data_IF_094713119021
#
_entry.id   IF_094713119021
#
_cell.length_a   1.000
_cell.length_b   1.000
_cell.length_c   1.000
_cell.angle_alpha   90.00
_cell.angle_beta   90.00
_cell.angle_gamma   90.00
#
_symmetry.space_group_name_H-M   'P 1'
#
loop_
_entity.id
_entity.type
_entity.pdbx_description
1 polymer ?
#
# COMPACT_ATOMS: atom_id res chain seq x y z
N UNK A 1 -34.35 -51.08 46.05
CA UNK A 1 -32.78 -50.24 46.19
C UNK A 1 -32.76 -49.47 45.11
N UNK A 2 -32.68 -47.98 44.57
CA UNK A 2 -32.75 -47.13 43.76
C UNK A 2 -33.57 -47.10 42.78
N UNK A 3 -34.72 -45.95 43.03
CA UNK A 3 -35.63 -45.40 42.12
C UNK A 3 -35.08 -44.64 41.64
N UNK A 4 -34.75 -44.74 40.03
CA UNK A 4 -34.27 -43.74 38.84
C UNK A 4 -36.13 -43.25 38.79
N UNK A 5 -36.47 -42.30 39.66
CA UNK A 5 -37.17 -41.38 39.54
C UNK A 5 -37.50 -40.31 38.09
N UNK A 6 -38.32 -40.67 37.56
CA UNK A 6 -39.16 -39.92 36.23
C UNK A 6 -38.65 -38.66 36.07
N UNK A 7 -38.36 -37.74 37.03
CA UNK A 7 -37.80 -35.98 36.95
C UNK A 7 -36.86 -36.59 36.68
N UNK A 8 -35.92 -37.15 37.05
CA UNK A 8 -34.06 -37.08 36.61
C UNK A 8 -33.60 -36.97 35.04
N UNK A 9 -35.13 -38.30 34.04
CA UNK A 9 -35.19 -38.41 32.96
C UNK A 9 -35.44 -37.20 32.02
N UNK A 10 -36.12 -36.25 32.83
CA UNK A 10 -36.85 -35.31 32.61
C UNK A 10 -36.33 -33.95 32.62
N UNK A 11 -35.58 -33.86 33.69
CA UNK A 11 -34.57 -32.80 33.87
C UNK A 11 -33.19 -33.03 32.62
N UNK A 12 -32.63 -34.29 32.62
CA UNK A 12 -31.47 -34.51 31.28
C UNK A 12 -32.31 -34.12 30.11
N UNK A 13 -33.32 -34.34 30.13
CA UNK A 13 -33.87 -33.86 28.57
C UNK A 13 -34.04 -32.10 28.47
N UNK A 14 -34.53 -32.09 29.22
CA UNK A 14 -34.69 -30.47 29.24
C UNK A 14 -33.14 -29.34 29.40
N UNK A 15 -31.95 -30.25 30.22
CA UNK A 15 -30.77 -29.85 30.35
C UNK A 15 -30.23 -30.11 28.54
N UNK A 16 -30.57 -31.04 28.28
CA UNK A 16 -29.77 -31.08 26.70
C UNK A 16 -30.66 -30.19 25.54
N UNK A 17 -31.73 -29.90 25.80
CA UNK A 17 -32.37 -29.17 25.02
C UNK A 17 -32.22 -27.57 25.44
N UNK A 18 -31.99 -27.50 26.56
CA UNK A 18 -31.65 -25.96 26.63
C UNK A 18 -30.22 -25.43 26.48
N UNK A 19 -28.77 -26.72 26.27
CA UNK A 19 -27.60 -26.59 25.88
C UNK A 19 -27.77 -26.51 24.28
N UNK A 20 -28.32 -27.37 23.78
CA UNK A 20 -28.35 -27.09 22.06
C UNK A 20 -29.38 -25.89 21.53
N UNK A 21 -30.17 -25.47 21.82
CA UNK A 21 -30.85 -24.27 21.80
C UNK A 21 -29.93 -22.79 22.11
N UNK A 22 -28.88 -23.09 23.13
CA UNK A 22 -27.75 -21.90 23.65
C UNK A 22 -26.70 -21.91 22.56
N UNK A 23 -26.65 -23.08 22.14
CA UNK A 23 -25.34 -23.29 20.80
C UNK A 23 -25.74 -23.10 19.74
N UNK A 24 -27.21 -23.05 19.49
CA UNK A 24 -27.18 -23.09 18.21
C UNK A 24 -27.57 -21.15 17.95
N UNK A 25 -28.01 -20.61 19.04
CA UNK A 25 -27.78 -19.44 19.25
C UNK A 25 -26.85 -18.60 19.40
N UNK A 26 -25.85 -18.98 19.70
CA UNK A 26 -24.41 -19.06 19.53
C UNK A 26 -23.87 -18.73 18.17
N UNK A 27 -23.98 -19.64 17.34
CA UNK A 27 -23.42 -19.65 16.18
C UNK A 27 -24.45 -18.87 15.75
N UNK A 28 -25.89 -18.69 15.51
CA UNK A 28 -26.55 -17.94 14.79
C UNK A 28 -25.79 -16.64 15.02
N UNK A 29 -25.74 -15.81 16.44
CA UNK A 29 -25.48 -14.53 16.57
C UNK A 29 -23.84 -14.53 15.77
N UNK A 30 -22.86 -15.43 16.36
CA UNK A 30 -21.70 -15.26 15.60
C UNK A 30 -21.50 -14.92 13.84
N UNK A 31 -21.98 -15.93 13.41
CA UNK A 31 -22.37 -15.52 11.66
C UNK A 31 -22.93 -14.29 11.58
N UNK A 32 -24.39 -14.05 12.36
CA UNK A 32 -24.96 -12.43 12.11
C UNK A 32 -23.92 -11.66 12.28
N UNK A 33 -23.02 -11.51 13.47
CA UNK A 33 -21.43 -10.93 13.79
C UNK A 33 -20.64 -10.47 12.74
N UNK A 34 -20.76 -12.03 12.28
CA UNK A 34 -19.23 -11.95 10.86
C UNK A 34 -20.18 -11.41 9.57
N UNK A 35 -21.59 -11.66 9.46
CA UNK A 35 -22.20 -11.06 8.34
C UNK A 35 -22.08 -9.31 8.26
N UNK A 36 -22.20 -8.82 9.69
CA UNK A 36 -22.58 -7.03 9.64
C UNK A 36 -20.81 -7.20 9.96
N UNK A 37 -19.96 -7.62 9.99
CA UNK A 37 -18.86 -7.00 10.23
C UNK A 37 -18.30 -7.09 8.42
N UNK A 38 -18.53 -8.16 7.50
CA UNK A 38 -18.52 -7.90 6.33
C UNK A 38 -18.94 -6.76 5.85
N UNK A 39 -20.04 -6.81 5.93
CA UNK A 39 -21.17 -5.72 5.37
C UNK A 39 -20.63 -4.54 5.82
N UNK A 40 -19.75 -3.97 7.45
CA UNK A 40 -19.29 -2.57 7.79
C UNK A 40 -17.82 -2.92 6.63
N UNK A 41 -16.97 -3.87 6.67
CA UNK A 41 -16.12 -3.34 5.44
C UNK A 41 -16.50 -3.43 4.13
N UNK A 42 -17.10 -3.46 3.51
CA UNK A 42 -17.74 -3.36 2.06
C UNK A 42 -18.28 -2.32 1.90
N UNK A 43 -19.09 -1.25 3.49
CA UNK A 43 -19.68 -0.20 3.38
C UNK A 43 -18.77 1.20 3.67
N UNK A 44 -17.42 1.03 4.17
CA UNK A 44 -16.44 1.77 4.00
C UNK A 44 -15.70 2.31 3.45
N UNK A 45 -15.99 1.80 1.74
CA UNK A 45 -15.52 1.86 0.41
C UNK A 45 -17.20 2.58 -0.71
N UNK A 46 -17.71 3.13 -0.24
CA UNK A 46 -19.15 3.32 -1.13
C UNK A 46 -19.25 4.94 -0.99
N UNK A 47 -18.37 5.50 -1.43
CA UNK A 47 -18.52 6.85 -2.14
C UNK A 47 -18.03 6.42 -3.20
N UNK A 48 -19.12 7.59 -4.27
CA UNK A 48 -18.69 7.60 -5.87
C UNK A 48 -17.05 8.05 -6.01
N UNK A 49 -16.20 7.13 -6.70
CA UNK A 49 -15.29 7.55 -7.13
C UNK A 49 -15.06 8.37 -7.73
N UNK A 50 -14.58 9.40 -6.90
CA UNK A 50 -14.15 10.63 -7.74
C UNK A 50 -13.34 10.40 -9.28
N UNK A 51 -13.63 11.54 -10.16
CA UNK A 51 -12.66 10.94 -11.32
C UNK A 51 -11.77 11.61 -11.34
N UNK A 52 -10.29 10.87 -11.26
CA UNK A 52 -9.14 11.21 -11.29
C UNK A 52 -8.58 11.96 -11.94
N UNK A 53 -8.27 13.09 -11.60
CA UNK A 53 -6.97 14.47 -12.23
C UNK A 53 -5.98 13.82 -13.31
N UNK A 54 -6.06 14.65 -13.91
CA UNK A 54 -4.34 14.50 -14.65
C UNK A 54 -3.92 15.47 -14.71
N UNK A 55 -2.99 15.20 -14.37
CA UNK A 55 -1.57 16.61 -14.02
C UNK A 55 -0.38 16.37 -15.07
N UNK A 56 -1.06 15.47 -16.12
CA UNK A 56 0.10 15.48 -17.36
C UNK A 56 1.31 14.24 -17.13
N UNK A 57 1.85 13.47 -17.65
CA UNK A 57 3.30 12.52 -18.04
C UNK A 57 3.95 12.35 -17.28
N UNK A 58 4.22 11.37 -16.11
CA UNK A 58 5.42 10.81 -15.44
C UNK A 58 6.68 11.21 -16.03
N UNK A 59 7.43 11.78 -15.53
CA UNK A 59 8.98 12.21 -15.87
C UNK A 59 9.87 10.36 -16.98
N UNK A 60 10.32 10.76 -17.63
CA UNK A 60 11.49 9.64 -17.52
C UNK A 60 12.67 9.86 -16.64
N UNK A 61 12.87 8.73 -16.50
CA UNK A 61 14.53 8.40 -15.35
C UNK A 61 15.14 7.17 -15.78
N UNK A 62 16.39 6.95 -15.59
CA UNK A 62 16.86 5.61 -16.08
C UNK A 62 18.04 5.54 -14.61
N UNK A 63 17.98 4.88 -14.23
CA UNK A 63 19.09 4.19 -12.68
C UNK A 63 19.16 2.81 -12.55
N UNK A 64 19.46 1.97 -11.37
CA UNK A 64 20.52 0.52 -10.92
C UNK A 64 18.73 0.72 -9.66
N UNK A 65 18.58 -0.49 -9.58
CA UNK A 65 17.93 -0.96 -8.76
C UNK A 65 18.45 -1.88 -7.46
N UNK A 66 18.13 -2.20 -6.44
CA UNK A 66 18.61 -2.71 -5.54
C UNK A 66 19.20 -3.96 -5.55
N UNK A 67 18.96 -4.93 -7.06
CA UNK A 67 19.32 -6.19 -7.42
C UNK A 67 20.36 -5.78 -8.24
N UNK A 68 20.93 -4.51 -8.71
CA UNK A 68 21.96 -4.20 -9.39
C UNK A 68 21.13 -4.29 -10.88
N UNK A 69 20.15 -4.10 -11.19
CA UNK A 69 19.74 -4.01 -12.58
C UNK A 69 19.14 -2.53 -12.88
N UNK A 70 20.11 -2.48 -14.19
CA UNK A 70 19.20 -1.16 -14.74
C UNK A 70 17.96 -1.05 -14.69
N UNK A 71 17.59 0.09 -14.24
CA UNK A 71 15.67 0.52 -13.88
C UNK A 71 15.65 1.88 -14.69
N UNK A 72 14.32 1.49 -15.67
CA UNK A 72 13.94 3.04 -15.93
C UNK A 72 12.10 3.07 -16.00
N UNK A 73 11.61 4.20 -16.65
CA UNK A 73 10.15 4.02 -16.67
C UNK A 73 9.30 3.16 -17.77
N UNK A 74 10.11 2.51 -18.55
CA UNK A 74 10.03 1.25 -19.19
C UNK A 74 9.51 -0.03 -18.45
N UNK A 75 9.95 -0.22 -17.27
CA UNK A 75 9.58 -1.40 -16.38
C UNK A 75 8.06 -0.92 -15.68
N UNK A 76 7.50 -0.37 -15.64
CA UNK A 76 6.21 0.66 -15.85
C UNK A 76 4.99 0.36 -16.60
N UNK A 77 5.41 0.43 -17.73
CA UNK A 77 4.98 0.71 -19.05
C UNK A 77 3.64 -0.18 -19.18
N UNK A 78 2.09 -0.29 -19.68
CA UNK A 78 0.82 -0.78 -18.80
C UNK A 78 0.68 -0.74 -17.69
N UNK A 79 1.24 -0.37 -16.28
CA UNK A 79 1.34 -0.79 -15.15
C UNK A 79 0.70 0.86 -14.49
N UNK A 80 -0.09 0.59 -13.45
CA UNK A 80 -0.44 1.51 -12.06
C UNK A 80 0.71 1.61 -11.51
N UNK A 81 1.37 2.23 -11.34
CA UNK A 81 2.41 2.45 -10.57
C UNK A 81 2.32 4.01 -9.53
N UNK A 82 3.38 3.86 -8.46
CA UNK A 82 3.44 4.80 -7.25
C UNK A 82 4.88 4.78 -6.84
N UNK A 83 5.38 6.06 -7.39
CA UNK A 83 6.76 6.84 -7.12
C UNK A 83 6.50 7.67 -5.99
N UNK A 84 7.59 7.57 -5.26
CA UNK A 84 8.26 8.36 -3.94
C UNK A 84 9.69 8.46 -3.92
N UNK A 85 10.02 9.14 -2.66
CA UNK A 85 11.42 9.39 -2.67
C UNK A 85 11.73 9.51 -0.62
N UNK A 86 13.08 9.15 -0.89
CA UNK A 86 13.79 8.68 0.55
C UNK A 86 15.15 8.86 0.59
N UNK A 87 15.77 8.74 1.49
CA UNK A 87 17.34 7.63 1.75
C UNK A 87 17.14 7.09 2.89
N UNK A 88 17.87 6.44 2.92
CA UNK A 88 18.16 5.10 4.27
C UNK A 88 18.47 5.78 5.44
N UNK A 89 19.37 6.50 5.54
CA UNK A 89 20.01 6.87 7.09
C UNK A 89 18.64 8.17 7.52
N UNK A 90 17.78 8.80 6.90
CA UNK A 90 16.38 9.51 7.42
C UNK A 90 16.13 8.56 8.79
N UNK A 91 16.39 9.20 9.84
CA UNK A 91 16.00 8.73 11.23
C UNK A 91 14.38 9.30 11.38
N UNK A 92 13.81 10.06 10.89
CA UNK A 92 12.70 11.35 10.77
C UNK A 92 11.64 10.10 10.26
N UNK A 93 10.76 10.97 9.33
CA UNK A 93 9.73 10.18 8.16
C UNK A 93 9.71 8.81 7.65
N UNK A 94 10.94 8.69 7.50
CA UNK A 94 11.39 7.56 6.42
C UNK A 94 10.86 6.13 6.71
N UNK A 95 11.05 5.95 7.83
CA UNK A 95 10.44 4.57 8.52
C UNK A 95 8.99 4.16 8.33
N UNK A 96 8.34 5.34 8.35
CA UNK A 96 7.14 5.61 8.16
C UNK A 96 6.32 5.03 6.78
N UNK A 97 6.78 6.22 5.68
CA UNK A 97 6.72 6.26 4.52
C UNK A 97 7.53 4.61 4.14
N UNK A 98 8.45 3.86 4.44
CA UNK A 98 8.14 2.62 4.08
C UNK A 98 7.73 1.61 4.50
N UNK A 99 6.97 1.58 5.58
CA UNK A 99 6.18 1.03 6.51
C UNK A 99 4.93 1.17 5.29
N UNK A 100 4.66 2.19 4.72
CA UNK A 100 3.21 2.78 4.16
C UNK A 100 3.89 1.79 2.69
N UNK A 101 4.44 1.85 2.03
CA UNK A 101 5.28 1.30 0.93
C UNK A 101 4.76 -0.39 0.77
N UNK A 102 5.52 -0.82 1.77
CA UNK A 102 5.17 -2.10 2.49
C UNK A 102 3.55 -3.03 2.53
N UNK A 103 2.57 -1.32 3.19
CA UNK A 103 1.44 -1.53 3.25
C UNK A 103 0.62 -2.12 1.45
N UNK A 104 0.81 -1.23 0.71
CA UNK A 104 0.77 -0.89 -0.69
C UNK A 104 1.31 -2.53 -1.88
N UNK A 105 2.45 -2.28 -0.98
CA UNK A 105 3.21 -3.93 -1.40
C UNK A 105 1.82 -5.04 -1.70
N UNK A 106 1.76 -5.41 0.16
CA UNK A 106 1.14 -6.41 0.48
C UNK A 106 -0.24 -5.98 -0.04
N UNK A 107 -1.16 -4.80 -0.80
CA UNK A 107 -2.54 -4.79 -0.87
C UNK A 107 -2.79 -5.28 -2.96
N UNK A 108 -1.44 -4.30 -2.96
CA UNK A 108 -1.78 -4.46 -4.55
C UNK A 108 -0.45 -5.53 -5.20
N UNK A 109 0.61 -5.80 -4.23
CA UNK A 109 1.74 -6.22 -5.11
C UNK A 109 1.43 -7.74 -6.04
N UNK A 110 0.26 -8.46 -5.93
CA UNK A 110 -0.06 -9.70 -6.44
C UNK A 110 -0.43 -9.47 -7.79
N UNK A 111 -0.67 -8.50 -8.22
CA UNK A 111 -1.23 -7.73 -9.46
C UNK A 111 0.08 -7.65 -10.26
N UNK A 112 0.10 -8.37 -11.37
CA UNK A 112 1.03 -8.49 -12.67
C UNK A 112 1.32 -6.86 -13.05
N UNK A 113 0.23 -5.76 -12.71
CA UNK A 113 -0.21 -4.71 -13.40
C UNK A 113 -0.03 -3.63 -12.60
N UNK A 114 1.32 -3.75 -11.28
CA UNK A 114 1.49 -2.95 -10.66
C UNK A 114 2.46 -2.35 -10.08
N UNK A 115 3.05 -1.56 -10.06
CA UNK A 115 5.12 -1.19 -9.14
C UNK A 115 4.98 0.16 -8.64
N UNK A 116 5.99 -0.63 -7.70
CA UNK A 116 6.40 1.15 -6.84
C UNK A 116 8.05 1.21 -7.79
N UNK A 117 8.34 2.46 -7.05
CA UNK A 117 9.19 3.30 -8.00
C UNK A 117 9.74 4.08 -6.71
N UNK A 118 10.62 3.62 -5.53
CA UNK A 118 10.91 4.58 -4.28
C UNK A 118 12.67 4.68 -4.84
N UNK A 119 12.63 6.21 -5.13
CA UNK A 119 14.33 7.13 -5.44
C UNK A 119 14.90 7.20 -3.93
N UNK A 120 16.32 6.78 -3.95
CA UNK A 120 16.93 7.38 -3.02
C UNK A 120 17.41 8.92 -2.96
N UNK A 121 17.14 10.09 -2.31
CA UNK A 121 17.71 11.54 -2.71
C UNK A 121 19.24 11.37 -2.05
N UNK A 122 20.05 10.67 -1.15
CA UNK A 122 21.04 10.50 -1.06
C UNK A 122 21.88 9.74 -1.42
N UNK A 123 22.48 9.38 -3.10
CA UNK A 123 22.76 8.67 -3.48
C UNK A 123 24.28 8.47 -3.53
N UNK A 124 25.07 9.38 -2.82
CA UNK A 124 26.29 9.13 -2.33
C UNK A 124 26.42 8.04 -1.06
N UNK A 125 25.54 7.63 -0.46
CA UNK A 125 25.25 6.92 0.84
C UNK A 125 24.86 5.87 0.04
N UNK A 126 23.59 5.72 -0.55
CA UNK A 126 22.56 4.88 -1.21
C UNK A 126 22.70 4.03 -2.04
N UNK A 127 24.21 3.73 -2.34
CA UNK A 127 24.56 2.72 -3.30
C UNK A 127 23.72 1.19 -3.61
N UNK A 128 23.19 0.82 -4.97
CA UNK A 128 22.87 -0.51 -5.03
C UNK A 128 22.68 -1.46 -3.83
N UNK A 129 24.06 -1.45 -3.24
CA UNK A 129 24.56 -2.42 -1.90
C UNK A 129 23.87 -2.12 -0.95
N UNK A 130 23.65 -0.90 -0.04
CA UNK A 130 23.58 -0.46 0.82
C UNK A 130 21.76 -0.31 0.19
N UNK A 131 21.36 -0.24 -0.68
CA UNK A 131 19.69 -0.19 -1.20
C UNK A 131 19.44 -1.90 -0.59
N UNK A 132 20.31 -2.66 -1.15
CA UNK A 132 19.58 -4.37 -0.94
C UNK A 132 19.42 -4.70 0.79
N UNK A 133 20.44 -4.05 1.51
CA UNK A 133 20.49 -4.22 2.40
C UNK A 133 19.29 -3.90 3.53
N UNK A 134 19.07 -2.24 2.69
CA UNK A 134 18.20 -1.87 3.42
C UNK A 134 16.51 -2.29 3.05
N UNK A 135 16.70 -2.90 1.58
CA UNK A 135 15.04 -3.51 1.14
C UNK A 135 14.83 -4.21 2.06
N UNK A 136 16.11 -5.21 2.23
CA UNK A 136 15.94 -6.26 3.21
C UNK A 136 14.79 -6.18 4.27
N UNK A 137 15.59 -5.09 5.05
CA UNK A 137 14.74 -4.86 6.47
C UNK A 137 13.28 -4.61 5.63
N UNK A 138 12.94 -3.95 5.28
CA UNK A 138 11.73 -3.57 5.26
C UNK A 138 10.57 -4.70 4.11
N UNK A 139 11.25 -5.58 3.89
CA UNK A 139 10.53 -6.74 2.89
C UNK A 139 10.26 -6.27 1.82
N UNK A 140 10.94 -5.54 0.78
CA UNK A 140 11.05 -5.31 -0.26
C UNK A 140 10.93 -6.29 -1.71
N UNK A 141 10.04 -6.66 -2.44
CA UNK A 141 9.71 -6.95 -3.06
C UNK A 141 10.24 -7.28 -4.33
N UNK A 142 11.30 -7.65 -5.28
CA UNK A 142 11.26 -7.47 -6.43
C UNK A 142 10.43 -8.35 -7.17
N UNK A 143 10.01 -8.33 -8.33
CA UNK A 143 10.41 -6.31 -9.09
C UNK A 143 9.08 -5.56 -8.92
N UNK A 144 8.07 -5.58 -8.08
CA UNK A 144 7.10 -4.91 -7.84
C UNK A 144 7.49 -3.85 -6.89
N UNK A 145 8.36 -3.70 -5.99
CA UNK A 145 8.91 -2.55 -5.51
C UNK A 145 10.51 -2.55 -6.00
N UNK A 146 10.96 -1.47 -6.67
CA UNK A 146 12.09 -0.93 -6.59
C UNK A 146 12.65 0.09 -5.87
N UNK A 147 13.91 -0.14 -5.46
CA UNK A 147 14.93 1.35 -4.48
C UNK A 147 15.98 1.67 -5.94
N UNK A 148 15.69 2.82 -6.25
CA UNK A 148 16.00 3.29 -7.44
C UNK A 148 17.47 3.89 -6.60
N UNK A 149 18.34 3.66 -7.37
CA UNK A 149 19.98 4.86 -7.01
C UNK A 149 20.11 5.72 -8.45
N UNK A 150 20.17 7.11 -8.85
CA UNK A 150 20.11 7.80 -9.44
C UNK A 150 21.59 8.71 -9.45
N UNK A 151 22.00 9.16 -10.57
CA UNK A 151 22.94 10.83 -9.60
C UNK A 151 21.90 11.94 -9.24
N UNK A 152 23.11 12.64 -8.63
CA UNK A 152 22.08 13.43 -7.29
C UNK A 152 21.31 14.52 -7.95
N UNK A 153 22.37 14.99 -9.24
CA UNK A 153 21.79 15.97 -9.65
C UNK A 153 20.56 15.56 -10.57
N UNK A 154 20.40 14.34 -11.10
CA UNK A 154 19.13 13.66 -11.96
C UNK A 154 17.88 13.56 -10.93
N UNK A 155 18.14 12.92 -9.48
CA UNK A 155 17.05 12.46 -8.26
C UNK A 155 16.47 13.89 -8.18
N UNK A 156 17.37 14.98 -7.92
CA UNK A 156 16.45 16.12 -7.52
C UNK A 156 16.04 16.60 -8.45
N UNK A 157 16.93 16.75 -9.85
CA UNK A 157 15.62 17.19 -10.78
C UNK A 157 14.05 16.30 -11.02
N UNK A 158 14.16 15.40 -10.90
CA UNK A 158 13.46 14.05 -11.24
C UNK A 158 12.27 14.43 -10.07
N UNK A 159 12.75 14.82 -9.00
CA UNK A 159 12.01 15.21 -7.69
C UNK A 159 10.95 16.52 -8.05
N UNK A 160 11.66 17.64 -8.43
CA UNK A 160 11.28 18.68 -8.26
C UNK A 160 11.02 19.51 -9.71
N UNK A 161 11.15 18.55 -10.14
CA UNK A 161 11.15 19.35 -12.11
C UNK A 161 9.85 18.43 -12.80
N UNK A 162 10.58 16.69 -12.55
CA UNK A 162 9.44 15.97 -12.96
C UNK A 162 8.36 15.47 -12.49
N UNK A 163 8.17 15.44 -10.93
CA UNK A 163 7.19 14.93 -10.56
C UNK A 163 6.41 16.32 -9.42
N UNK A 164 7.17 16.79 -9.92
CA UNK A 164 6.76 18.70 -9.08
C UNK A 164 6.95 18.58 -7.42
N UNK A 165 7.40 18.10 -6.82
CA UNK A 165 8.02 17.58 -5.23
C UNK A 165 7.93 18.90 -4.78
N UNK A 166 9.22 19.57 -5.52
CA UNK A 166 9.77 20.68 -4.87
C UNK A 166 8.80 21.91 -4.15
N UNK A 167 8.83 22.52 -2.90
CA UNK A 167 8.54 23.59 -2.32
C UNK A 167 9.77 24.33 -2.77
N UNK A 168 9.38 25.85 -3.29
CA UNK A 168 10.14 27.14 -3.20
C UNK A 168 11.02 27.60 -1.66
N UNK A 169 11.03 26.74 -1.00
CA UNK A 169 11.44 27.36 0.32
C UNK A 169 12.20 26.49 1.06
N UNK A 170 12.76 25.41 0.41
CA UNK A 170 13.40 24.26 1.03
C UNK A 170 15.33 24.38 0.34
N UNK A 171 15.89 24.49 0.98
CA UNK A 171 17.11 24.11 0.51
C UNK A 171 17.45 23.29 -0.21
N UNK A 172 18.68 22.96 -1.63
CA UNK A 172 18.34 22.58 -2.33
C UNK A 172 19.22 20.67 -2.12
N UNK A 173 19.77 20.96 -0.62
CA UNK A 173 20.60 20.26 -0.07
C UNK A 173 18.93 19.10 0.77
N UNK A 174 18.21 19.90 0.81
CA UNK A 174 16.93 18.49 1.69
C UNK A 174 16.03 18.25 0.57
N UNK A 175 15.77 17.89 -0.50
CA UNK A 175 14.50 17.49 -1.15
C UNK A 175 13.54 16.14 0.03
N UNK A 176 13.06 16.65 0.42
CA UNK A 176 12.43 16.28 1.75
C UNK A 176 10.71 16.58 1.25
N UNK A 177 10.34 15.61 0.63
CA UNK A 177 8.76 15.14 -0.33
C UNK A 177 8.54 13.96 0.29
N UNK A 178 7.95 13.94 1.63
CA UNK A 178 6.90 13.04 2.38
C UNK A 178 5.43 12.75 1.19
N UNK A 179 5.32 13.04 -0.48
CA UNK A 179 4.60 12.82 -0.90
C UNK A 179 4.75 11.38 -1.48
N UNK A 180 3.16 10.77 -1.54
CA UNK A 180 3.64 9.33 -2.71
C UNK A 180 2.76 9.77 -4.24
N UNK A 181 3.16 9.54 -5.55
CA UNK A 181 2.54 10.19 -6.73
C UNK A 181 2.15 8.59 -7.15
N UNK A 182 1.03 8.69 -7.78
CA UNK A 182 -0.25 8.07 -8.39
C UNK A 182 -0.14 8.05 -9.87
N UNK A 183 0.41 7.09 -10.21
CA UNK A 183 0.46 7.27 -11.75
C UNK A 183 -0.37 5.84 -12.42
N UNK A 184 -0.94 6.01 -13.56
CA UNK A 184 -1.77 5.14 -14.33
C UNK A 184 -1.03 4.11 -15.52
N UNK A 185 -1.42 3.51 -16.10
CA UNK A 185 -1.17 2.33 -17.45
C UNK A 185 -0.52 3.54 -18.82
N UNK A 186 -0.93 4.17 -18.85
CA UNK A 186 -0.30 5.12 -20.00
C UNK A 186 0.46 6.79 -19.41
N UNK A 187 1.23 6.26 -18.04
CA UNK A 187 2.62 7.32 -18.10
C UNK A 187 1.49 8.57 -17.47
N UNK A 188 0.30 8.68 -17.20
CA UNK A 188 -0.27 10.00 -16.70
C UNK A 188 -0.06 10.11 -14.50
N UNK A 189 0.45 11.17 -14.43
CA UNK A 189 0.69 11.58 -13.07
C UNK A 189 -1.34 11.69 -12.55
N UNK A 190 -2.05 10.81 -11.77
CA UNK A 190 -3.01 11.01 -11.52
C UNK A 190 -4.09 11.62 -10.07
N UNK A 191 -2.67 11.77 -9.25
CA UNK A 191 -2.61 12.17 -7.89
C UNK A 191 -1.11 12.20 -6.66
N UNK A 192 -1.51 12.67 -6.09
CA UNK A 192 -0.02 13.23 -4.73
C UNK A 192 -0.75 13.12 -3.15
N UNK A 193 -0.34 12.23 -2.91
CA UNK A 193 -0.85 11.91 -1.99
C UNK A 193 0.75 11.61 -0.49
N UNK A 194 0.01 12.55 0.70
CA UNK A 194 1.13 12.66 1.79
C UNK A 194 1.52 11.10 2.32
N UNK A 195 2.17 10.38 2.22
CA UNK A 195 2.66 9.38 2.48
C UNK A 195 3.00 9.23 4.07
N UNK A 196 2.66 10.07 4.45
CA UNK A 196 2.91 10.00 6.28
C UNK A 196 1.42 9.53 6.63
N UNK A 197 -0.08 10.56 5.95
CA UNK A 197 -1.10 10.33 6.30
C UNK A 197 -1.82 9.00 5.83
N UNK A 198 -2.60 8.11 7.11
CA UNK A 198 -3.16 6.99 7.36
C UNK A 198 -4.14 7.41 6.06
N UNK A 199 -5.57 8.05 5.79
CA UNK A 199 -6.49 8.60 5.33
C UNK A 199 -6.23 8.47 3.54
N UNK A 200 -4.80 9.68 3.65
CA UNK A 200 -4.31 9.36 2.36
C UNK A 200 -3.79 8.03 1.58
N UNK A 201 -2.63 7.69 2.32
CA UNK A 201 -2.80 6.00 2.20
C UNK A 201 -3.85 5.10 1.50
N UNK A 202 -5.07 4.81 2.79
CA UNK A 202 -6.02 4.40 2.25
C UNK A 202 -6.74 4.77 0.77
N UNK A 203 -6.37 6.23 0.82
CA UNK A 203 -7.10 6.75 -0.49
C UNK A 203 -6.45 6.02 -1.66
N UNK A 204 -4.99 6.49 -1.48
CA UNK A 204 -3.96 5.97 -2.53
C UNK A 204 -4.15 4.69 -3.18
N UNK A 205 -4.32 3.36 -1.97
CA UNK A 205 -4.70 2.32 -2.55
C UNK A 205 -6.21 2.10 -3.14
N UNK A 206 -6.67 2.61 -2.66
CA UNK A 206 -8.26 2.47 -3.30
C UNK A 206 -8.36 3.29 -5.00
N UNK A 207 -7.30 4.36 -5.10
CA UNK A 207 -7.42 4.94 -6.38
C UNK A 207 -6.82 4.05 -7.12
N UNK A 208 -5.57 3.36 -7.12
CA UNK A 208 -4.37 2.80 -7.64
C UNK A 208 -5.44 1.33 -7.86
N UNK A 209 -6.30 0.68 -7.34
CA UNK A 209 -6.54 -0.74 -7.46
C UNK A 209 -8.02 -0.22 -8.57
N UNK A 210 -8.30 0.97 -7.91
CA UNK A 210 -9.33 1.37 -9.37
C UNK A 210 -8.78 1.07 -10.97
N UNK A 211 -7.73 2.11 -10.91
CA UNK A 211 -7.09 2.14 -12.30
C UNK A 211 -6.88 0.84 -12.79
N UNK A 212 -6.44 -0.01 -11.38
CA UNK A 212 -5.43 -1.53 -12.26
C UNK A 212 -7.06 -2.06 -12.88
N UNK A 213 -8.20 -2.09 -11.77
CA UNK A 213 -9.03 -3.05 -12.66
C UNK A 213 -10.38 -1.99 -13.39
N UNK A 214 -9.96 -0.98 -13.73
CA UNK A 214 -10.42 -0.05 -15.06
C UNK A 214 -9.24 0.25 -15.96
N UNK A 215 -9.31 -0.53 -16.98
CA UNK A 215 -7.88 0.16 -17.68
C UNK A 215 -8.67 1.22 -18.60
N UNK A 216 -8.35 2.71 -19.41
CA UNK A 216 -8.29 3.46 -19.89
C UNK A 216 -9.39 4.39 -19.41
N UNK A 217 -9.59 4.44 -18.03
CA UNK A 217 -10.28 5.74 -17.44
C UNK A 217 -9.07 6.67 -16.95
#
# INVERSE_FOLDING_TARGET
MNTNSAPDALAKRLLVVFVTLALAFGIAALLYLRSKSGEAAAAGFGGELQPLDNYGAAPKFEGVDQSGTATTQRDYQGKVWIAGFFFSRCAGVCPKLMQNWRYLQEQLGDSTDFGIASFTVDPGHDTPKVLADFGSKYSVRHPVWRLIHMDRADVVALSRNGFRLGTSEVPEEFVHSDRFVLIDRENKIRGYYRGTDKDDIARLATDAKTLIETPGR
#
